data_IF_225273626744
#
_entry.id   IF_225273626744
#
_cell.length_a   1.000
_cell.length_b   1.000
_cell.length_c   1.000
_cell.angle_alpha   90.00
_cell.angle_beta   90.00
_cell.angle_gamma   90.00
#
_symmetry.space_group_name_H-M   'P 1'
#
loop_
_entity.id
_entity.type
_entity.pdbx_description
1 polymer ?
#
# COMPACT_ATOMS: atom_id res chain seq x y z
N UNK A 1 28.40 -12.50 -9.64
CA UNK A 1 27.86 -11.95 -9.96
C UNK A 1 28.05 -10.61 -10.29
N UNK A 2 27.80 -9.57 -11.36
CA UNK A 2 27.55 -8.26 -11.65
C UNK A 2 26.67 -7.08 -11.35
N UNK A 3 26.78 -5.87 -10.73
CA UNK A 3 26.10 -5.20 -9.75
C UNK A 3 25.62 -4.13 -11.43
N UNK A 4 24.86 -3.40 -11.53
CA UNK A 4 24.51 -2.44 -12.39
C UNK A 4 23.96 -1.35 -11.80
N UNK A 5 24.13 0.22 -11.59
CA UNK A 5 22.98 0.97 -10.85
C UNK A 5 21.82 0.89 -11.54
N UNK A 6 20.72 1.66 -11.19
CA UNK A 6 19.29 1.46 -11.04
C UNK A 6 19.16 2.69 -12.42
N UNK A 7 18.49 2.38 -13.42
CA UNK A 7 18.36 3.49 -14.68
C UNK A 7 19.74 3.57 -15.47
N UNK A 8 20.57 2.40 -14.89
CA UNK A 8 22.03 2.58 -16.22
C UNK A 8 21.96 1.41 -16.47
N UNK A 9 21.93 1.49 -18.34
CA UNK A 9 21.59 -0.20 -19.33
C UNK A 9 22.47 -1.13 -18.99
N UNK A 10 22.33 -2.23 -18.67
CA UNK A 10 23.54 -3.23 -18.90
C UNK A 10 23.97 -3.82 -19.93
N UNK A 11 25.14 -3.64 -20.18
CA UNK A 11 25.72 -4.11 -21.57
C UNK A 11 26.24 -4.86 -21.07
N UNK A 12 25.89 -6.14 -22.39
CA UNK A 12 26.86 -7.77 -22.35
C UNK A 12 27.23 -7.54 -23.50
N UNK A 13 28.49 -8.03 -23.99
CA UNK A 13 29.22 -8.27 -25.01
C UNK A 13 28.85 -10.17 -25.46
N UNK A 14 28.13 -10.01 -26.18
CA UNK A 14 27.65 -11.50 -27.28
C UNK A 14 28.94 -12.01 -27.98
N UNK A 15 29.13 -13.60 -27.59
CA UNK A 15 29.82 -14.23 -28.43
C UNK A 15 29.62 -13.92 -29.91
N UNK A 16 31.10 -13.99 -30.81
CA UNK A 16 31.16 -14.14 -32.61
C UNK A 16 29.11 -14.81 -32.61
N UNK A 17 28.88 -15.12 -33.52
CA UNK A 17 27.62 -15.76 -34.18
C UNK A 17 26.15 -15.65 -33.01
N UNK A 18 26.21 -15.04 -31.87
CA UNK A 18 24.52 -15.18 -31.82
C UNK A 18 24.39 -13.34 -31.12
N UNK A 19 23.01 -13.83 -31.72
CA UNK A 19 22.03 -12.65 -31.12
C UNK A 19 20.98 -12.24 -30.41
N UNK A 20 21.20 -11.18 -30.26
CA UNK A 20 20.57 -10.68 -28.75
C UNK A 20 18.64 -11.32 -28.90
N UNK A 21 18.26 -11.48 -29.66
CA UNK A 21 16.89 -12.73 -29.60
C UNK A 21 16.96 -13.88 -29.01
N UNK A 22 18.11 -14.43 -29.41
CA UNK A 22 18.74 -15.74 -28.63
C UNK A 22 18.46 -15.40 -26.92
N UNK A 23 18.42 -14.17 -26.50
CA UNK A 23 18.56 -13.82 -24.88
C UNK A 23 17.62 -13.26 -24.45
N UNK A 24 17.23 -13.73 -23.42
CA UNK A 24 16.12 -12.96 -22.60
C UNK A 24 16.26 -12.62 -20.95
N UNK A 25 15.91 -12.13 -20.79
CA UNK A 25 16.07 -11.40 -19.02
C UNK A 25 14.99 -11.30 -17.95
N UNK A 26 15.16 -12.60 -16.61
CA UNK A 26 14.15 -12.70 -15.64
C UNK A 26 14.84 -11.81 -14.76
N UNK A 27 13.58 -11.36 -13.88
CA UNK A 27 13.85 -10.03 -12.81
C UNK A 27 12.84 -10.21 -11.55
N UNK A 28 12.43 -9.09 -11.03
CA UNK A 28 11.70 -9.34 -9.83
C UNK A 28 10.11 -8.73 -10.63
N UNK A 29 9.51 -9.59 -10.42
CA UNK A 29 8.11 -9.02 -10.93
C UNK A 29 7.90 -8.96 -12.33
N UNK A 30 8.41 -9.89 -13.21
CA UNK A 30 8.99 -9.57 -14.52
C UNK A 30 9.54 -11.01 -15.00
N UNK A 31 9.10 -11.73 -15.77
CA UNK A 31 9.77 -13.26 -16.64
C UNK A 31 9.58 -12.46 -18.00
N UNK A 32 10.81 -12.66 -18.76
CA UNK A 32 11.00 -13.01 -20.44
C UNK A 32 10.90 -11.61 -20.70
N UNK A 33 11.75 -10.19 -20.41
CA UNK A 33 12.42 -9.15 -21.01
C UNK A 33 13.38 -9.28 -21.86
N UNK A 34 12.86 -8.80 -22.75
CA UNK A 34 13.95 -8.58 -23.86
C UNK A 34 15.16 -7.58 -24.24
N UNK A 35 15.97 -8.72 -24.74
CA UNK A 35 17.46 -7.63 -24.88
C UNK A 35 17.47 -6.90 -25.62
N UNK A 36 18.05 -5.66 -26.15
CA UNK A 36 18.37 -4.98 -27.56
C UNK A 36 19.60 -5.54 -28.12
N UNK A 37 19.57 -5.39 -29.36
CA UNK A 37 21.62 -5.61 -29.95
C UNK A 37 21.85 -4.61 -29.96
N UNK A 38 23.00 -3.55 -29.60
CA UNK A 38 23.67 -2.53 -29.93
C UNK A 38 25.45 -3.27 -29.95
N UNK A 39 26.08 -2.46 -31.30
CA UNK A 39 27.32 -2.73 -31.73
C UNK A 39 27.99 -1.67 -30.97
N UNK A 40 28.86 -2.01 -29.66
CA UNK A 40 30.30 -1.47 -29.06
C UNK A 40 31.22 -2.09 -29.39
N UNK A 41 32.03 -1.12 -30.16
CA UNK A 41 33.56 -0.84 -30.67
C UNK A 41 33.53 -2.04 -32.01
N UNK A 42 32.91 -2.15 -32.43
CA UNK A 42 32.47 -3.48 -33.47
C UNK A 42 32.20 -4.65 -32.96
N UNK A 43 31.59 -4.94 -32.15
CA UNK A 43 31.40 -6.02 -31.07
C UNK A 43 29.60 -6.39 -30.97
N UNK A 44 29.45 -7.11 -31.35
CA UNK A 44 27.66 -7.51 -31.02
C UNK A 44 27.73 -7.62 -29.69
N UNK A 45 27.01 -6.29 -28.92
CA UNK A 45 26.25 -6.38 -27.16
C UNK A 45 25.01 -6.56 -27.08
N UNK A 46 24.45 -7.35 -26.14
CA UNK A 46 22.86 -7.05 -25.66
C UNK A 46 22.86 -5.88 -24.66
N UNK A 47 21.77 -5.56 -25.31
CA UNK A 47 22.04 -3.97 -24.07
C UNK A 47 20.33 -4.58 -23.39
N UNK A 48 20.24 -4.20 -22.22
CA UNK A 48 18.82 -4.32 -21.41
C UNK A 48 19.19 -2.89 -20.59
N UNK A 49 17.74 -2.24 -20.97
CA UNK A 49 17.69 -0.74 -20.55
C UNK A 49 16.70 -0.55 -19.34
N UNK A 50 16.07 -1.72 -18.83
CA UNK A 50 15.35 -1.86 -17.91
C UNK A 50 15.55 -2.34 -16.47
N UNK A 51 16.37 -0.99 -16.21
CA UNK A 51 16.59 -1.52 -14.70
C UNK A 51 16.50 -0.53 -13.65
N UNK A 52 15.09 0.22 -14.03
CA UNK A 52 14.01 0.70 -13.07
C UNK A 52 13.95 -0.01 -11.81
N UNK A 53 13.46 -1.10 -11.69
CA UNK A 53 13.49 -1.85 -10.52
C UNK A 53 14.59 -2.78 -9.52
N UNK A 54 14.86 -2.60 -8.43
CA UNK A 54 16.20 -3.20 -7.83
C UNK A 54 16.18 -4.15 -7.57
N UNK A 55 16.89 -5.67 -7.90
CA UNK A 55 16.63 -7.00 -7.41
C UNK A 55 17.97 -7.67 -8.14
N UNK A 56 17.39 -8.93 -8.41
CA UNK A 56 18.14 -10.14 -8.77
C UNK A 56 17.91 -10.40 -9.87
N UNK A 57 18.93 -10.15 -11.03
CA UNK A 57 18.11 -10.42 -12.73
C UNK A 57 19.18 -11.95 -13.14
N UNK A 58 18.74 -12.22 -13.97
CA UNK A 58 19.28 -13.34 -14.84
C UNK A 58 19.20 -13.38 -15.99
N UNK A 59 20.19 -13.36 -16.80
CA UNK A 59 19.93 -13.91 -18.14
C UNK A 59 20.39 -14.81 -18.78
N UNK A 60 19.62 -15.36 -19.78
CA UNK A 60 19.29 -16.90 -20.11
C UNK A 60 19.09 -16.85 -21.40
N UNK A 61 19.65 -17.70 -22.24
CA UNK A 61 19.14 -18.23 -23.54
C UNK A 61 17.61 -18.37 -23.63
N UNK A 62 16.51 -17.93 -24.37
CA UNK A 62 15.53 -18.55 -24.72
C UNK A 62 15.32 -19.90 -25.00
N UNK A 63 14.44 -20.59 -24.23
CA UNK A 63 14.00 -21.91 -24.20
C UNK A 63 14.98 -22.91 -23.08
N UNK A 64 15.81 -22.30 -22.53
CA UNK A 64 16.65 -22.47 -21.28
C UNK A 64 15.61 -22.14 -19.64
N UNK A 65 15.90 -22.40 -18.41
CA UNK A 65 15.58 -22.48 -17.30
C UNK A 65 16.51 -21.28 -16.54
N UNK A 66 15.76 -20.06 -15.89
CA UNK A 66 15.86 -19.15 -15.67
C UNK A 66 17.03 -19.38 -14.35
N UNK A 67 17.01 -20.00 -13.78
CA UNK A 67 18.17 -20.47 -12.88
C UNK A 67 19.31 -20.87 -13.11
N UNK A 68 19.51 -21.39 -14.65
CA UNK A 68 20.66 -21.51 -14.99
C UNK A 68 21.62 -20.36 -15.80
N UNK A 69 20.11 -19.28 -15.86
CA UNK A 69 21.61 -18.01 -16.23
C UNK A 69 22.22 -17.15 -15.46
N UNK A 70 22.95 -16.54 -16.14
CA UNK A 70 23.77 -15.81 -15.38
C UNK A 70 23.47 -14.48 -14.37
N UNK A 71 23.39 -14.44 -13.14
CA UNK A 71 23.28 -13.30 -12.65
C UNK A 71 23.45 -12.12 -12.14
N UNK A 72 22.88 -11.33 -12.03
CA UNK A 72 23.28 -9.47 -11.98
C UNK A 72 22.44 -8.67 -10.95
N UNK A 73 22.69 -7.75 -10.82
CA UNK A 73 22.22 -7.11 -9.43
C UNK A 73 22.07 -6.15 -9.34
N UNK A 74 21.02 -5.42 -9.85
CA UNK A 74 20.21 -3.58 -10.40
C UNK A 74 20.54 -3.12 -8.80
N UNK A 75 21.29 -2.37 -8.26
CA UNK A 75 21.44 -1.95 -7.01
C UNK A 75 20.29 -0.79 -6.96
N UNK A 76 20.18 -0.89 -5.82
CA UNK A 76 19.18 0.19 -5.18
C UNK A 76 19.54 1.73 -5.07
N UNK A 77 19.10 2.56 -5.20
CA UNK A 77 19.42 3.81 -5.68
C UNK A 77 19.56 4.55 -4.23
N UNK A 78 20.91 4.71 -3.52
CA UNK A 78 21.57 4.93 -2.33
C UNK A 78 20.71 6.42 -1.62
N UNK A 79 20.62 7.46 -2.83
CA UNK A 79 19.92 8.64 -2.29
C UNK A 79 17.98 8.07 -2.11
N UNK A 80 17.52 6.96 -1.75
CA UNK A 80 16.31 6.23 -1.65
C UNK A 80 16.46 6.59 0.23
N UNK A 81 17.82 5.77 0.17
CA UNK A 81 18.43 6.14 1.92
C UNK A 81 18.51 7.62 2.90
N UNK A 82 18.41 8.51 1.85
CA UNK A 82 18.87 9.76 2.33
C UNK A 82 17.92 10.14 3.52
N UNK A 83 18.03 10.08 4.69
CA UNK A 83 16.99 10.08 5.88
C UNK A 83 16.96 11.86 6.45
N UNK A 84 17.29 12.81 5.07
CA UNK A 84 17.69 13.96 5.03
C UNK A 84 15.69 14.27 5.83
N UNK A 85 15.46 15.67 6.29
CA UNK A 85 14.66 15.84 6.43
C UNK A 85 13.93 16.75 4.78
N UNK A 86 12.80 16.11 4.64
CA UNK A 86 11.80 16.75 3.72
C UNK A 86 12.10 17.87 3.50
N UNK A 87 12.24 18.77 2.47
CA UNK A 87 11.79 20.08 2.38
C UNK A 87 10.24 20.59 2.05
N UNK A 88 10.17 21.56 2.26
CA UNK A 88 8.73 22.41 2.20
C UNK A 88 8.34 21.76 1.16
N UNK A 89 8.76 22.10 -0.58
CA UNK A 89 8.57 21.37 -1.55
C UNK A 89 7.79 20.19 -1.85
N UNK A 90 8.39 19.08 -1.40
CA UNK A 90 7.76 17.83 -1.16
C UNK A 90 7.27 17.51 -0.21
N UNK A 91 6.64 18.23 0.76
CA UNK A 91 5.82 17.76 1.57
C UNK A 91 4.32 18.57 1.09
N UNK A 92 4.58 19.66 0.43
CA UNK A 92 3.61 19.98 -0.16
C UNK A 92 2.84 18.93 -1.39
N UNK A 93 3.56 18.60 -1.97
CA UNK A 93 3.54 17.55 -2.67
C UNK A 93 2.39 16.37 -2.18
N UNK A 94 3.31 15.69 -1.08
CA UNK A 94 2.73 14.38 -0.37
C UNK A 94 1.53 15.30 0.40
N UNK A 95 1.54 16.15 0.84
CA UNK A 95 0.25 16.84 1.31
C UNK A 95 -1.19 17.41 0.56
N UNK A 96 -1.10 17.86 -0.82
CA UNK A 96 -1.51 18.30 -1.48
C UNK A 96 -2.98 17.12 -2.10
N UNK A 97 -3.39 15.88 -1.58
CA UNK A 97 -4.10 15.13 -2.01
C UNK A 97 -4.55 14.64 -0.95
N UNK A 98 -5.04 15.28 0.05
CA UNK A 98 -5.63 15.44 1.22
C UNK A 98 -6.09 14.42 2.58
N UNK A 99 -5.13 13.30 1.74
CA UNK A 99 -4.58 11.77 2.19
C UNK A 99 -3.87 11.77 3.45
N UNK A 100 -2.89 12.80 3.66
CA UNK A 100 -1.96 12.77 4.36
C UNK A 100 -1.46 14.51 4.97
N UNK A 101 -1.54 13.93 6.53
CA UNK A 101 -1.54 15.24 7.13
C UNK A 101 -0.25 15.52 7.53
N UNK A 102 0.44 16.44 7.26
CA UNK A 102 2.25 16.79 8.09
C UNK A 102 1.53 17.25 9.35
N UNK A 103 2.49 16.39 10.01
CA UNK A 103 2.01 16.45 11.95
C UNK A 103 3.80 16.84 12.13
N UNK A 104 3.91 18.43 12.85
CA UNK A 104 5.35 18.80 13.07
C UNK A 104 6.00 18.37 14.63
N UNK A 105 4.39 18.00 15.74
CA UNK A 105 4.71 17.50 16.99
C UNK A 105 3.95 16.35 17.03
N UNK A 106 4.30 16.02 18.29
CA UNK A 106 3.67 14.86 18.98
C UNK A 106 2.09 15.57 19.77
N UNK A 107 2.34 16.65 20.02
CA UNK A 107 1.25 17.25 20.37
C UNK A 107 0.25 17.42 19.59
N UNK A 108 0.26 17.52 18.18
CA UNK A 108 -0.67 17.68 17.50
C UNK A 108 -1.18 16.06 17.12
N UNK A 109 -0.65 15.01 16.74
CA UNK A 109 -1.03 13.55 16.93
C UNK A 109 -2.43 13.66 17.66
N UNK A 110 -1.66 13.91 19.19
CA UNK A 110 -2.67 13.63 19.96
C UNK A 110 -4.14 14.79 19.99
N UNK A 111 -3.64 15.69 19.53
CA UNK A 111 -5.23 16.63 19.21
C UNK A 111 -6.39 16.19 17.88
N UNK A 112 -5.42 15.60 17.18
CA UNK A 112 -6.08 15.25 16.23
C UNK A 112 -6.81 13.60 16.07
N UNK A 113 -6.17 12.89 16.82
CA UNK A 113 -7.11 11.54 17.90
C UNK A 113 -8.13 11.78 18.72
N UNK A 114 -7.87 12.96 19.50
CA UNK A 114 -8.92 13.58 19.93
C UNK A 114 -10.21 14.06 19.38
N UNK A 115 -10.13 14.82 18.14
CA UNK A 115 -10.76 15.23 17.49
C UNK A 115 -11.90 14.06 16.62
N UNK A 116 -10.89 13.37 16.15
CA UNK A 116 -11.89 11.86 15.63
C UNK A 116 -12.91 11.48 16.74
N UNK A 117 -12.57 11.13 18.10
CA UNK A 117 -13.22 10.98 19.46
C UNK A 117 -15.06 11.79 19.40
N UNK A 118 -14.56 13.55 18.59
CA UNK A 118 -15.90 14.26 19.17
C UNK A 118 -17.14 13.44 18.66
N UNK A 119 -16.79 12.93 17.71
CA UNK A 119 -18.38 11.60 17.14
C UNK A 119 -18.69 10.96 18.16
N UNK A 120 -17.86 10.81 19.40
CA UNK A 120 -18.51 9.59 20.13
C UNK A 120 -19.55 10.41 21.55
N UNK A 121 -19.30 12.07 21.18
CA UNK A 121 -20.59 12.53 21.95
C UNK A 121 -22.00 12.65 21.42
N UNK A 122 -21.99 11.93 20.07
CA UNK A 122 -23.73 11.69 19.98
C UNK A 122 -24.22 10.46 20.72
N UNK A 123 -23.95 9.40 20.87
CA UNK A 123 -23.65 8.00 21.49
C UNK A 123 -24.33 8.35 22.65
N UNK A 124 -24.06 8.92 23.58
CA UNK A 124 -24.34 8.86 25.03
C UNK A 124 -25.71 9.57 25.14
N UNK A 125 -26.12 10.39 24.09
CA UNK A 125 -27.36 11.03 24.00
C UNK A 125 -28.30 10.00 23.34
N UNK A 126 -27.92 9.75 22.82
CA UNK A 126 -28.32 8.25 21.58
C UNK A 126 -28.94 7.21 23.13
N UNK A 127 -27.86 7.00 23.61
CA UNK A 127 -27.81 5.74 25.20
C UNK A 127 -29.05 6.40 25.83
N UNK A 128 -29.42 7.96 26.06
CA UNK A 128 -30.25 8.34 27.34
C UNK A 128 -31.34 8.03 26.29
N UNK A 129 -31.69 8.36 25.00
CA UNK A 129 -32.95 8.21 24.27
C UNK A 129 -33.30 6.71 24.86
N UNK A 130 -32.56 5.84 24.33
CA UNK A 130 -33.46 4.07 24.63
C UNK A 130 -33.96 3.97 25.99
N UNK A 131 -32.66 4.62 26.75
CA UNK A 131 -33.36 4.15 28.18
C UNK A 131 -34.35 4.44 28.71
N UNK A 132 -34.81 6.51 28.18
CA UNK A 132 -36.08 6.89 28.32
C UNK A 132 -37.28 6.33 27.93
N UNK A 133 -36.85 5.78 26.44
CA UNK A 133 -38.39 4.61 26.12
C UNK A 133 -38.73 3.66 26.62
N UNK A 134 -37.22 2.73 27.36
CA UNK A 134 -37.40 1.68 27.76
C UNK A 134 -37.90 2.02 29.41
N UNK A 135 -37.83 3.06 29.96
CA UNK A 135 -38.82 3.48 31.43
C UNK A 135 -40.16 3.72 31.10
N UNK A 136 -39.95 4.50 29.76
CA UNK A 136 -42.01 4.70 29.23
C UNK A 136 -42.46 3.75 28.78
N UNK A 137 -41.46 2.46 28.37
CA UNK A 137 -42.27 1.42 27.87
C UNK A 137 -42.61 0.64 29.01
N UNK A 138 -41.96 0.41 30.32
CA UNK A 138 -42.18 -0.30 31.59
C UNK A 138 -43.03 0.42 32.42
N UNK A 139 -43.34 2.18 32.42
CA UNK A 139 -44.51 2.49 32.69
C UNK A 139 -45.74 2.64 31.97
N UNK A 140 -45.81 2.36 30.81
CA UNK A 140 -47.28 2.03 30.24
C UNK A 140 -47.95 0.54 29.93
N UNK A 141 -46.88 -0.54 30.15
CA UNK A 141 -47.33 -1.67 30.57
C UNK A 141 -47.41 -2.12 32.02
N UNK A 142 -47.07 -1.46 32.86
CA UNK A 142 -47.24 -1.46 34.44
C UNK A 142 -48.21 -0.88 34.74
N UNK A 143 -49.01 0.88 34.00
CA UNK A 143 -50.25 1.36 34.12
C UNK A 143 -51.13 -0.05 33.59
N UNK A 144 -50.89 -0.51 32.18
CA UNK A 144 -51.98 -1.47 31.76
C UNK A 144 -52.58 -2.49 32.60
N UNK A 145 -51.27 -3.49 32.84
CA UNK A 145 -51.53 -4.65 34.07
C UNK A 145 -52.14 -3.87 35.25
N UNK A 146 -51.96 -2.83 35.77
CA UNK A 146 -53.03 -2.39 36.62
C UNK A 146 -54.16 -1.86 36.52
N UNK A 147 -54.48 -1.36 35.62
CA UNK A 147 -55.69 -1.00 34.45
C UNK A 147 -56.47 -2.24 34.57
N UNK A 148 -55.91 -3.76 33.94
CA UNK A 148 -56.60 -4.97 33.88
C UNK A 148 -56.76 -5.45 34.83
N UNK A 149 -56.55 -5.22 36.39
CA UNK A 149 -56.84 -5.83 37.26
C UNK A 149 -58.09 -4.97 38.14
N UNK A 150 -57.99 -3.50 37.91
CA UNK A 150 -59.34 -3.01 38.42
C UNK A 150 -60.72 -3.60 37.65
N UNK A 151 -60.69 -3.74 35.94
CA UNK A 151 -61.66 -4.31 35.03
C UNK A 151 -61.88 -5.64 35.69
N UNK A 152 -61.05 -6.59 36.39
CA UNK A 152 -61.64 -8.00 36.92
C UNK A 152 -62.40 -7.55 38.04
N UNK A 153 -61.52 -6.94 38.89
CA UNK A 153 -62.63 -6.77 40.01
C UNK A 153 -63.99 -6.04 40.06
N UNK A 154 -64.22 -5.27 39.27
CA UNK A 154 -65.42 -4.53 38.57
C UNK A 154 -66.40 -5.30 38.25
N UNK A 155 -66.00 -6.81 37.41
CA UNK A 155 -67.20 -7.67 36.96
C UNK A 155 -67.91 -8.56 38.09
N UNK A 156 -69.21 -8.27 38.92
CA UNK A 156 -70.13 -9.31 39.29
C UNK A 156 -70.23 -10.33 39.06
N UNK A 157 -70.37 -11.35 40.03
CA UNK A 157 -70.99 -13.03 39.34
C UNK A 157 -72.15 -12.67 39.44
#
# INVERSE_FOLDING_TARGET
GRNVEVSSPLLWPLPDQTTSVDWTITGPGSDGLPVAEVSLGGKPTAMFANTELPGVYRMHRVGTTAESGEPFVVDFDRTESNLKPLDEAAWAEITGDDRFIALETMNDLTTQLKNENSRTELWWLLLFGVIGLLVFEVALTRQMVKGGHAALDAAPA
#
